data_IF_912643097110
#
_entry.id   IF_912643097110
#
_cell.length_a   1.000
_cell.length_b   1.000
_cell.length_c   1.000
_cell.angle_alpha   90.00
_cell.angle_beta   90.00
_cell.angle_gamma   90.00
#
_symmetry.space_group_name_H-M   'P 1'
#
loop_
_entity.id
_entity.type
_entity.pdbx_description
1 polymer ?
#
# COMPACT_ATOMS: atom_id res chain seq x y z
N UNK A 1 27.95 -57.75 30.97
CA UNK A 1 27.04 -57.93 31.49
C UNK A 1 26.21 -56.75 31.28
N UNK A 2 24.93 -57.17 30.69
CA UNK A 2 23.80 -57.26 30.42
C UNK A 2 23.34 -55.38 30.31
N UNK A 3 22.52 -55.17 29.47
CA UNK A 3 21.50 -55.59 28.79
C UNK A 3 20.52 -55.04 27.92
N UNK A 4 20.15 -55.19 26.60
CA UNK A 4 18.76 -55.00 26.17
C UNK A 4 17.90 -53.52 26.63
N UNK A 5 17.63 -53.14 25.85
CA UNK A 5 16.21 -52.64 25.30
C UNK A 5 15.74 -51.86 24.50
N UNK A 6 15.16 -52.38 23.89
CA UNK A 6 13.81 -51.92 23.25
C UNK A 6 13.75 -51.01 22.08
N UNK A 7 13.02 -51.62 20.88
CA UNK A 7 12.51 -50.73 20.06
C UNK A 7 11.18 -50.10 20.13
N UNK A 8 10.93 -49.03 20.01
CA UNK A 8 9.49 -47.91 20.30
C UNK A 8 9.50 -47.63 18.46
N UNK A 9 9.19 -48.39 17.67
CA UNK A 9 8.71 -47.51 16.85
C UNK A 9 7.03 -46.45 17.35
N UNK A 10 6.95 -45.38 17.13
CA UNK A 10 5.89 -44.56 16.81
C UNK A 10 6.23 -43.99 15.24
N UNK A 11 5.38 -44.38 14.83
CA UNK A 11 4.79 -44.12 13.23
C UNK A 11 3.88 -43.36 14.01
N UNK A 12 4.04 -41.94 13.57
CA UNK A 12 2.81 -40.84 13.71
C UNK A 12 2.31 -40.24 12.19
N UNK A 13 1.91 -40.70 11.67
CA UNK A 13 0.91 -39.83 10.61
C UNK A 13 0.82 -38.80 10.91
N UNK A 14 1.67 -37.67 10.67
CA UNK A 14 1.27 -36.16 10.82
C UNK A 14 0.35 -36.13 9.17
N UNK A 15 -1.02 -35.77 9.40
CA UNK A 15 -1.48 -35.15 8.38
C UNK A 15 -0.87 -33.29 8.51
N UNK A 16 -0.79 -33.56 7.19
CA UNK A 16 -0.27 -31.80 6.46
C UNK A 16 -1.69 -31.62 6.86
N UNK A 17 -2.37 -30.69 7.14
CA UNK A 17 -2.89 -29.18 7.32
C UNK A 17 -2.55 -27.91 6.96
N UNK A 18 -2.05 -27.84 5.38
CA UNK A 18 -1.27 -27.05 4.77
C UNK A 18 -2.81 -26.18 4.50
N UNK A 19 -3.00 -25.33 5.81
CA UNK A 19 -4.18 -24.43 5.39
C UNK A 19 -2.72 -22.80 6.07
N UNK A 20 -2.77 -22.58 4.88
CA UNK A 20 -1.72 -21.20 4.67
C UNK A 20 -2.65 -20.53 3.78
N UNK A 21 -3.66 -19.65 5.06
CA UNK A 21 -4.43 -18.46 4.57
C UNK A 21 -2.78 -17.98 4.31
N UNK A 22 -2.42 -17.01 3.16
CA UNK A 22 -1.77 -16.08 2.63
C UNK A 22 -2.29 -15.00 2.91
N UNK A 23 -2.62 -14.44 3.76
CA UNK A 23 -2.18 -13.19 4.21
C UNK A 23 -1.05 -12.78 3.64
N UNK A 24 -0.68 -11.99 2.59
CA UNK A 24 0.84 -11.90 2.29
C UNK A 24 0.65 -10.22 3.34
N UNK A 25 0.83 -10.42 4.15
CA UNK A 25 1.83 -9.53 5.63
C UNK A 25 2.44 -8.41 4.46
N UNK A 26 1.73 -7.33 4.92
CA UNK A 26 2.37 -6.01 4.54
C UNK A 26 3.30 -6.05 5.62
N UNK A 27 5.07 -6.15 5.08
CA UNK A 27 6.22 -5.44 5.72
C UNK A 27 6.49 -4.58 5.78
N UNK A 28 5.36 -3.27 5.96
CA UNK A 28 5.79 -2.18 6.93
C UNK A 28 5.80 -2.45 8.09
N UNK A 29 7.42 -1.92 8.52
CA UNK A 29 8.08 -2.09 9.96
C UNK A 29 6.45 -1.58 10.66
N UNK A 30 6.42 -1.46 11.77
CA UNK A 30 5.30 -0.80 12.98
C UNK A 30 4.56 -0.06 12.70
N UNK A 31 5.37 0.95 11.68
CA UNK A 31 4.33 2.03 11.32
C UNK A 31 4.73 2.58 9.62
N UNK A 32 3.67 2.44 8.35
CA UNK A 32 3.98 2.82 7.18
C UNK A 32 4.14 4.58 7.24
N UNK A 33 5.09 5.01 6.34
CA UNK A 33 5.69 6.23 6.44
C UNK A 33 4.62 6.76 5.28
N UNK A 34 3.64 6.42 5.10
CA UNK A 34 3.26 7.17 4.06
C UNK A 34 1.90 7.78 4.44
N UNK A 35 1.88 8.16 5.34
CA UNK A 35 0.77 8.93 6.00
C UNK A 35 0.51 10.05 5.32
N UNK A 36 0.85 10.90 4.41
CA UNK A 36 0.81 11.84 4.25
C UNK A 36 0.01 12.00 2.56
N UNK A 37 -0.29 10.72 2.19
CA UNK A 37 -1.17 10.34 1.15
C UNK A 37 -2.29 10.08 1.65
N UNK A 38 -2.87 10.28 3.16
CA UNK A 38 -4.47 10.38 3.93
C UNK A 38 -4.35 12.29 3.66
N UNK A 39 -5.83 12.59 3.15
CA UNK A 39 -5.98 14.07 2.98
C UNK A 39 -7.01 14.15 4.38
N UNK A 40 -7.36 13.58 5.13
CA UNK A 40 -7.30 13.78 6.78
C UNK A 40 -6.25 14.02 7.51
N UNK A 41 -5.34 12.91 7.16
CA UNK A 41 -4.21 13.57 8.40
C UNK A 41 -3.30 14.90 7.68
N UNK A 42 -3.70 14.91 6.40
CA UNK A 42 -2.99 16.75 6.24
C UNK A 42 -3.82 17.84 6.88
N UNK A 43 -5.00 17.71 6.78
CA UNK A 43 -5.93 18.68 7.28
C UNK A 43 -5.65 18.41 8.77
N UNK A 44 -5.32 17.75 9.95
CA UNK A 44 -4.90 17.42 11.12
C UNK A 44 -3.39 18.47 11.52
N UNK A 45 -3.08 17.80 10.45
CA UNK A 45 -0.98 18.26 10.60
C UNK A 45 -1.26 19.72 10.27
N UNK A 46 -2.25 20.33 9.12
CA UNK A 46 -2.14 21.69 9.45
C UNK A 46 -2.58 22.56 10.18
N UNK A 47 -3.97 22.10 11.33
CA UNK A 47 -3.97 22.47 12.53
C UNK A 47 -2.77 22.75 13.44
N UNK A 48 -1.96 21.29 13.87
CA UNK A 48 -1.05 21.21 14.83
C UNK A 48 0.27 21.94 14.22
N UNK A 49 0.17 22.29 12.73
CA UNK A 49 1.77 23.45 12.57
C UNK A 49 0.94 24.84 12.78
N UNK A 50 -0.37 25.36 12.63
CA UNK A 50 -0.76 26.45 12.97
C UNK A 50 -0.17 27.06 14.24
N UNK A 51 -0.90 25.90 15.46
CA UNK A 51 -0.82 25.89 16.81
C UNK A 51 0.20 26.32 17.03
N UNK A 52 1.44 25.14 16.48
CA UNK A 52 2.93 25.17 16.52
C UNK A 52 3.51 26.48 16.64
N UNK A 53 3.21 26.93 15.49
CA UNK A 53 3.74 28.44 14.91
C UNK A 53 3.08 29.38 15.99
N UNK A 54 1.92 29.63 16.15
CA UNK A 54 1.31 30.37 16.80
C UNK A 54 1.95 30.42 18.17
N UNK A 55 2.37 29.62 18.63
CA UNK A 55 2.88 29.35 20.19
C UNK A 55 4.05 29.89 20.06
N UNK A 56 5.10 30.12 18.46
CA UNK A 56 6.30 30.63 18.83
C UNK A 56 6.33 31.42 18.09
N UNK A 57 4.91 32.56 17.65
CA UNK A 57 4.91 33.55 17.27
C UNK A 57 3.77 33.91 17.16
N UNK A 58 3.29 34.39 18.39
CA UNK A 58 2.40 35.17 18.58
C UNK A 58 1.88 36.59 17.92
N UNK A 59 2.26 36.90 17.80
CA UNK A 59 1.85 38.19 16.51
C UNK A 59 1.20 38.06 15.67
N UNK A 60 2.21 36.90 14.77
CA UNK A 60 1.05 36.23 13.39
C UNK A 60 0.27 35.12 13.76
N UNK A 61 -0.31 34.51 14.85
CA UNK A 61 -0.76 33.62 14.78
C UNK A 61 -2.41 33.52 14.02
N UNK A 62 -3.03 35.07 14.03
CA UNK A 62 -4.24 35.38 13.40
C UNK A 62 -3.94 34.75 11.35
N UNK A 63 -2.47 35.13 11.09
CA UNK A 63 -2.03 34.57 9.54
C UNK A 63 -2.14 33.24 9.77
N UNK A 64 -1.26 32.44 10.86
CA UNK A 64 -1.23 31.15 10.57
C UNK A 64 -2.63 30.04 10.86
N UNK A 65 -3.43 30.00 11.43
CA UNK A 65 -5.05 29.83 11.22
C UNK A 65 -5.78 30.69 10.25
N UNK A 66 -5.21 31.34 9.61
CA UNK A 66 -6.02 31.69 8.35
C UNK A 66 -5.71 31.01 7.18
N UNK A 67 -4.23 30.89 6.99
CA UNK A 67 -3.73 29.81 5.99
C UNK A 67 -3.76 28.38 6.28
N UNK A 68 -4.02 27.63 7.52
CA UNK A 68 -4.54 26.74 7.68
C UNK A 68 -5.84 26.52 7.36
N UNK A 69 -6.70 27.10 7.36
CA UNK A 69 -8.08 26.92 7.03
C UNK A 69 -8.29 27.43 5.64
N UNK A 70 -7.77 27.84 4.74
CA UNK A 70 -7.50 28.34 3.52
C UNK A 70 -6.94 26.66 3.29
N UNK A 71 -6.08 26.20 3.27
CA UNK A 71 -5.17 25.01 3.38
C UNK A 71 -6.50 23.83 2.75
N UNK A 72 -7.39 24.24 4.62
CA UNK A 72 -7.95 22.94 4.57
C UNK A 72 -9.44 22.80 3.57
N UNK A 73 -9.40 23.96 3.19
CA UNK A 73 -10.81 24.28 1.87
C UNK A 73 -9.99 23.40 0.76
N UNK A 74 -9.16 23.87 0.28
CA UNK A 74 -8.32 23.41 -0.86
C UNK A 74 -8.17 22.41 -0.97
N UNK A 75 -7.74 21.60 -0.04
CA UNK A 75 -8.02 19.92 0.56
C UNK A 75 -8.98 19.17 0.65
N UNK A 76 -9.77 20.23 0.91
CA UNK A 76 -11.60 19.34 0.45
C UNK A 76 -12.22 19.33 -0.87
N UNK A 77 -12.06 20.56 -1.56
CA UNK A 77 -12.25 20.43 -3.10
C UNK A 77 -11.23 19.47 -3.84
N UNK A 78 -10.01 19.26 -3.38
CA UNK A 78 -9.39 18.33 -3.95
C UNK A 78 -10.09 17.12 -3.43
N UNK A 79 -10.37 16.89 -2.40
CA UNK A 79 -11.01 15.44 -1.93
C UNK A 79 -12.57 15.07 -2.85
N UNK A 80 -13.07 16.52 -3.25
CA UNK A 80 -14.06 16.16 -4.03
C UNK A 80 -13.73 15.76 -5.05
N UNK A 81 -12.41 16.29 -6.27
CA UNK A 81 -12.32 16.25 -7.31
C UNK A 81 -11.40 14.35 -7.52
N UNK A 82 -11.24 14.41 -6.64
CA UNK A 82 -10.28 13.09 -6.72
C UNK A 82 -11.81 11.53 -6.59
N UNK A 83 -12.65 11.93 -5.54
CA UNK A 83 -13.77 11.35 -5.93
C UNK A 83 -14.54 11.28 -7.00
N UNK A 84 -14.55 12.59 -7.88
CA UNK A 84 -15.45 12.74 -9.12
C UNK A 84 -14.75 11.53 -10.19
N UNK A 85 -12.87 11.55 -9.97
CA UNK A 85 -12.27 11.34 -10.89
C UNK A 85 -12.94 9.14 -11.03
N UNK A 86 -12.40 8.85 -9.44
CA UNK A 86 -12.46 7.65 -8.84
C UNK A 86 -13.92 6.91 -8.95
N UNK A 87 -15.12 7.65 -8.90
CA UNK A 87 -16.32 7.11 -9.00
C UNK A 87 -16.27 5.55 -10.03
N UNK A 88 -16.29 6.70 -11.92
CA UNK A 88 -16.59 5.76 -12.68
C UNK A 88 -15.97 4.57 -12.75
N UNK A 89 -14.41 4.43 -12.10
CA UNK A 89 -13.42 3.36 -11.99
C UNK A 89 -13.66 2.48 -10.68
N UNK A 90 -14.65 2.50 -10.01
CA UNK A 90 -15.25 1.78 -8.40
C UNK A 90 -15.43 0.03 -8.71
N UNK A 91 -14.73 -0.21 -8.38
CA UNK A 91 -15.15 -1.66 -8.83
C UNK A 91 -13.77 -2.40 -9.79
N UNK A 92 -13.13 -1.75 -10.45
CA UNK A 92 -11.84 -1.66 -10.75
C UNK A 92 -11.17 -2.30 -10.27
N UNK A 93 -10.09 -3.08 -11.13
CA UNK A 93 -8.74 -3.51 -10.28
C UNK A 93 -7.62 -3.03 -10.98
N UNK A 94 -6.59 -2.43 -10.04
CA UNK A 94 -5.09 -2.28 -10.22
C UNK A 94 -4.47 -2.44 -9.47
N UNK A 95 -3.17 -3.10 -9.68
CA UNK A 95 -1.61 -3.27 -9.49
C UNK A 95 -1.01 -1.61 -9.20
N UNK A 96 -0.43 -1.53 -8.57
CA UNK A 96 0.71 -0.38 -7.85
C UNK A 96 2.17 -1.11 -7.82
N UNK A 97 3.09 -0.12 -8.18
CA UNK A 97 4.76 -0.76 -8.20
C UNK A 97 5.22 -0.67 -6.73
N UNK A 98 4.90 0.15 -5.65
CA UNK A 98 5.36 -0.16 -4.33
C UNK A 98 4.21 -0.07 -3.52
N UNK A 99 4.26 -0.97 -2.41
CA UNK A 99 3.04 -0.66 -1.34
C UNK A 99 3.18 0.71 -0.62
N UNK A 100 2.54 1.41 -0.77
CA UNK A 100 2.91 2.72 -0.46
C UNK A 100 1.26 3.24 -0.54
N UNK A 101 -0.07 2.88 -1.33
CA UNK A 101 -1.13 3.73 -0.98
C UNK A 101 -2.07 3.62 0.15
N UNK A 102 -1.62 2.50 1.14
CA UNK A 102 -2.62 2.14 1.94
C UNK A 102 -3.83 3.47 2.52
N UNK A 103 -3.01 4.63 3.09
CA UNK A 103 -3.50 5.97 3.29
C UNK A 103 -4.50 6.18 2.37
N UNK A 104 -4.33 6.03 1.49
CA UNK A 104 -4.82 6.84 -0.03
C UNK A 104 -6.17 5.63 -0.10
N UNK A 105 -5.98 4.50 -0.13
CA UNK A 105 -6.90 3.49 -0.60
C UNK A 105 -7.82 3.45 0.79
N UNK A 106 -7.41 3.63 1.60
CA UNK A 106 -8.27 4.01 2.82
C UNK A 106 -9.08 5.15 2.65
N UNK A 107 -8.91 5.98 2.43
CA UNK A 107 -9.87 7.40 2.34
C UNK A 107 -10.62 7.50 1.17
N UNK A 108 -10.02 7.09 0.22
CA UNK A 108 -11.08 7.11 -1.13
C UNK A 108 -11.92 5.58 -1.37
N UNK A 109 -11.39 4.39 -0.48
CA UNK A 109 -12.61 3.50 -0.95
C UNK A 109 -11.61 2.96 -2.07
N UNK A 110 -10.95 3.31 -2.29
CA UNK A 110 -10.16 2.28 -3.95
C UNK A 110 -8.86 1.28 -3.36
N UNK A 111 -9.19 -0.25 -3.42
CA UNK A 111 -8.01 -0.71 -2.51
C UNK A 111 -7.27 -1.07 -3.93
N UNK A 112 -6.03 -1.00 -3.76
CA UNK A 112 -5.17 -2.27 -4.94
C UNK A 112 -5.53 -3.08 -4.81
N UNK A 113 -5.19 -4.05 -6.15
CA UNK A 113 -5.17 -5.61 -6.11
C UNK A 113 -3.98 -6.26 -5.92
N UNK A 114 -2.93 -5.24 -5.27
CA UNK A 114 -1.67 -6.27 -5.18
C UNK A 114 -0.73 -4.73 -5.40
N UNK A 115 0.40 -5.05 -4.81
CA UNK A 115 1.84 -4.11 -5.10
C UNK A 115 3.17 -5.47 -5.98
N UNK A 116 3.51 -4.43 -6.88
CA UNK A 116 4.71 -5.38 -7.46
C UNK A 116 5.83 -5.71 -6.34
N UNK A 117 6.48 -4.55 -5.94
CA UNK A 117 7.49 -4.55 -4.41
C UNK A 117 6.46 -4.43 -3.20
N UNK A 118 7.26 -4.51 -2.12
CA UNK A 118 6.96 -4.96 -0.83
C UNK A 118 7.16 -3.78 -0.17
N UNK A 119 8.32 -3.17 -0.83
CA UNK A 119 8.90 -2.09 -0.09
C UNK A 119 9.90 -0.93 -0.70
N UNK A 120 10.26 0.23 -0.20
CA UNK A 120 11.53 0.72 -0.74
C UNK A 120 12.33 0.51 -1.24
N UNK A 121 13.14 -0.46 -0.57
CA UNK A 121 14.92 -0.74 -0.83
C UNK A 121 14.91 -1.74 -1.22
N UNK A 122 14.37 -2.48 -1.83
CA UNK A 122 14.43 -4.11 -2.45
C UNK A 122 14.12 -3.99 -3.65
N UNK A 123 14.60 -4.62 -4.71
CA UNK A 123 13.66 -5.02 -5.67
C UNK A 123 12.83 -6.68 -5.82
N UNK A 124 11.70 -6.84 -6.13
CA UNK A 124 11.15 -7.86 -6.48
C UNK A 124 12.10 -8.98 -6.70
N UNK A 125 11.30 -10.19 -5.66
CA UNK A 125 12.32 -11.08 -6.44
C UNK A 125 11.66 -12.06 -7.58
N UNK A 126 11.90 -12.64 -8.12
CA UNK A 126 11.40 -12.91 -9.12
C UNK A 126 10.02 -14.62 -9.55
N UNK A 127 9.95 -14.66 -8.24
CA UNK A 127 8.70 -15.70 -7.59
C UNK A 127 7.73 -13.95 -7.74
N UNK A 128 8.04 -12.91 -7.00
CA UNK A 128 6.83 -12.24 -6.71
C UNK A 128 6.40 -11.58 -8.23
N UNK A 129 7.64 -11.34 -8.67
CA UNK A 129 7.15 -10.68 -10.61
C UNK A 129 6.12 -12.19 -11.15
N UNK A 130 6.16 -12.78 -10.83
CA UNK A 130 5.70 -14.00 -11.41
C UNK A 130 3.82 -14.78 -11.02
N UNK A 131 4.39 -13.90 -9.51
CA UNK A 131 2.98 -14.21 -9.10
C UNK A 131 2.16 -12.98 -9.18
N UNK A 132 2.59 -11.35 -9.36
CA UNK A 132 1.69 -10.60 -9.62
C UNK A 132 1.69 -10.65 -11.52
N UNK A 133 2.44 -10.66 -12.35
CA UNK A 133 2.66 -11.16 -13.40
C UNK A 133 0.98 -12.02 -14.08
N UNK A 134 0.67 -13.60 -13.20
CA UNK A 134 -0.25 -14.23 -13.41
C UNK A 134 -1.38 -13.52 -12.38
N UNK A 135 -1.52 -12.83 -11.62
CA UNK A 135 -2.47 -12.15 -10.72
C UNK A 135 -3.14 -11.15 -11.63
N UNK A 136 -2.41 -10.37 -12.56
CA UNK A 136 -2.62 -9.54 -13.72
C UNK A 136 -3.84 -10.07 -14.41
N UNK A 137 -3.12 -11.05 -15.47
CA UNK A 137 -3.71 -12.22 -16.06
C UNK A 137 -5.18 -12.51 -15.55
N UNK A 138 -4.74 -12.77 -14.49
CA UNK A 138 -5.98 -14.10 -14.34
C UNK A 138 -7.26 -13.28 -14.13
N UNK A 139 -7.29 -12.23 -13.42
CA UNK A 139 -7.79 -10.94 -12.86
C UNK A 139 -8.43 -9.83 -13.60
N UNK A 140 -7.90 -10.29 -15.17
CA UNK A 140 -7.97 -9.21 -16.11
C UNK A 140 -7.62 -7.70 -15.39
N UNK A 141 -6.70 -7.62 -14.63
CA UNK A 141 -6.40 -6.36 -14.51
C UNK A 141 -5.88 -5.62 -15.44
N UNK A 142 -6.40 -4.12 -15.58
CA UNK A 142 -6.24 -3.47 -16.76
C UNK A 142 -4.96 -2.27 -16.52
N UNK A 143 -4.99 -1.87 -14.95
CA UNK A 143 -4.06 -0.09 -14.72
C UNK A 143 -3.03 -1.01 -14.36
N UNK A 144 -1.74 -0.67 -14.04
CA UNK A 144 -0.95 -0.55 -12.80
C UNK A 144 0.03 0.53 -12.67
N UNK A 145 -0.27 1.18 -11.63
CA UNK A 145 0.83 2.41 -11.40
C UNK A 145 1.99 2.38 -11.40
N UNK A 146 2.71 3.00 -12.05
CA UNK A 146 4.25 2.87 -11.86
C UNK A 146 4.74 4.79 -11.46
N UNK A 147 5.77 4.50 -10.64
CA UNK A 147 6.28 5.79 -10.70
C UNK A 147 7.78 5.79 -11.19
N UNK A 148 8.13 7.24 -12.04
CA UNK A 148 8.90 7.32 -11.96
C UNK A 148 10.63 6.86 -11.51
N UNK A 149 10.70 7.02 -10.31
CA UNK A 149 11.47 6.75 -9.53
C UNK A 149 12.27 4.83 -9.48
N UNK A 150 11.03 4.34 -10.08
CA UNK A 150 10.91 2.68 -10.11
C UNK A 150 12.27 2.40 -11.29
N UNK A 151 11.90 0.73 -11.23
CA UNK A 151 12.79 0.51 -12.61
C UNK A 151 11.79 0.49 -13.33
N UNK A 152 11.34 0.76 -14.86
CA UNK A 152 10.32 0.51 -15.60
C UNK A 152 10.24 -0.73 -16.45
N UNK A 153 11.30 -1.21 -16.13
CA UNK A 153 11.96 -2.29 -17.18
C UNK A 153 10.63 -3.65 -15.90
N UNK A 154 10.96 -3.65 -15.04
CA UNK A 154 9.83 -4.26 -13.97
C UNK A 154 8.41 -4.11 -14.03
N UNK A 155 8.02 -3.23 -14.27
CA UNK A 155 6.48 -3.00 -15.09
C UNK A 155 6.52 -3.79 -16.01
N UNK A 156 7.43 -3.41 -17.04
CA UNK A 156 7.42 -4.14 -18.79
C UNK A 156 6.76 -5.73 -17.87
N UNK A 157 7.81 -6.61 -17.55
CA UNK A 157 7.82 -7.58 -17.34
C UNK A 157 6.67 -8.31 -16.67
N UNK A 158 5.79 -7.53 -15.55
CA UNK A 158 4.78 -8.17 -14.85
C UNK A 158 3.44 -7.77 -16.13
N UNK A 159 3.70 -6.68 -16.85
CA UNK A 159 2.58 -6.51 -18.05
C UNK A 159 3.07 -7.58 -19.04
N UNK A 160 3.95 -7.80 -19.48
CA UNK A 160 3.81 -9.02 -20.77
C UNK A 160 2.74 -9.96 -21.13
N UNK A 161 2.69 -10.10 -22.36
CA UNK A 161 1.11 -11.20 -22.58
C UNK A 161 0.03 -10.47 -21.50
N UNK A 162 0.05 -9.37 -21.21
CA UNK A 162 -1.42 -8.70 -20.28
C UNK A 162 -1.98 -7.87 -21.23
N UNK A 163 -3.08 -7.06 -21.42
CA UNK A 163 -3.95 -5.88 -21.69
C UNK A 163 -3.61 -4.79 -20.78
N UNK A 164 -2.97 -5.05 -19.61
CA UNK A 164 -2.41 -3.93 -18.79
C UNK A 164 -1.75 -2.59 -19.36
N UNK A 165 -2.27 -1.54 -18.75
CA UNK A 165 -1.26 -0.16 -19.53
C UNK A 165 -1.24 0.23 -18.08
N UNK A 166 -0.04 1.32 -17.85
CA UNK A 166 0.59 1.72 -17.14
C UNK A 166 -0.13 3.66 -17.45
#
# INVERSE_FOLDING_TARGET
DHDDHDDHDHDKEHDDHDDHDDHAGHDHGEIDPHAWLSTNNAKTWLNVIAAKLSALDPENAGTYFANANEARGEIDALNDEVNKMLNPLRGGKFVVFHDAYQYFETVYDFPASGAISLGDASDPSAARIAEIAARIKNENIKCVLSEPQFNAGLVKIVMDGTDANT
#
